data_IF_927905180170
#
_entry.id   IF_927905180170
#
_cell.length_a   1.000
_cell.length_b   1.000
_cell.length_c   1.000
_cell.angle_alpha   90.00
_cell.angle_beta   90.00
_cell.angle_gamma   90.00
#
_symmetry.space_group_name_H-M   'P 1'
#
loop_
_entity.id
_entity.type
_entity.pdbx_description
1 polymer ?
#
# COMPACT_ATOMS: atom_id res chain seq x y z
N UNK A 1 -65.43 5.27 -43.81
CA UNK A 1 -65.33 6.52 -43.17
C UNK A 1 -64.51 5.61 -41.86
N UNK A 2 -63.34 6.73 -41.79
CA UNK A 2 -62.36 6.52 -40.19
C UNK A 2 -62.11 5.30 -39.65
N UNK A 3 -60.85 5.62 -39.78
CA UNK A 3 -59.03 5.31 -39.26
C UNK A 3 -59.34 6.60 -38.07
N UNK A 4 -58.56 5.86 -37.38
CA UNK A 4 -57.20 5.39 -36.67
C UNK A 4 -57.43 5.04 -35.07
N UNK A 5 -56.79 3.95 -34.49
CA UNK A 5 -56.21 4.35 -33.34
C UNK A 5 -55.16 3.59 -32.89
N UNK A 6 -53.73 4.71 -33.16
CA UNK A 6 -52.06 3.68 -33.27
C UNK A 6 -52.01 3.64 -31.47
N UNK A 7 -51.80 3.04 -30.69
CA UNK A 7 -51.22 2.89 -29.85
C UNK A 7 -49.49 2.87 -29.88
N UNK A 8 -48.99 3.54 -28.84
CA UNK A 8 -47.42 4.10 -28.56
C UNK A 8 -47.00 2.90 -27.67
N UNK A 9 -45.77 1.99 -28.28
CA UNK A 9 -45.18 1.03 -27.74
C UNK A 9 -44.26 2.05 -26.71
N UNK A 10 -44.33 1.89 -24.95
CA UNK A 10 -43.34 2.98 -24.55
C UNK A 10 -41.94 2.19 -24.64
N UNK A 11 -41.19 2.59 -25.10
CA UNK A 11 -39.40 2.27 -25.00
C UNK A 11 -38.98 2.80 -23.47
N UNK A 12 -39.03 1.83 -22.94
CA UNK A 12 -38.39 1.93 -21.33
C UNK A 12 -36.82 1.33 -21.47
N UNK A 13 -36.47 2.86 -21.57
CA UNK A 13 -34.99 2.64 -21.53
C UNK A 13 -34.13 2.95 -19.59
N UNK A 14 -33.91 1.53 -19.45
CA UNK A 14 -33.16 1.41 -18.16
C UNK A 14 -31.46 1.95 -18.16
N UNK A 15 -31.65 3.48 -17.87
CA UNK A 15 -30.44 3.57 -17.88
C UNK A 15 -29.69 3.30 -16.93
N UNK A 16 -28.81 2.55 -16.75
CA UNK A 16 -28.00 2.33 -15.97
C UNK A 16 -27.05 3.08 -15.25
N UNK A 17 -27.52 3.84 -14.13
CA UNK A 17 -26.18 4.96 -13.73
C UNK A 17 -25.04 4.46 -13.01
N UNK A 18 -23.71 4.29 -13.73
CA UNK A 18 -22.89 3.86 -13.52
C UNK A 18 -22.16 5.26 -12.56
N UNK A 19 -22.32 5.85 -11.28
CA UNK A 19 -21.86 6.70 -10.46
C UNK A 19 -20.31 6.24 -10.11
N UNK A 20 -19.69 7.60 -11.00
CA UNK A 20 -18.34 7.14 -10.86
C UNK A 20 -18.25 8.05 -9.46
N UNK A 21 -18.47 7.61 -8.56
CA UNK A 21 -18.03 8.39 -7.21
C UNK A 21 -16.31 8.47 -7.52
N UNK A 22 -15.92 9.35 -6.55
CA UNK A 22 -14.32 9.73 -6.92
C UNK A 22 -14.14 9.06 -5.20
N UNK A 23 -13.62 7.55 -5.19
CA UNK A 23 -14.03 6.56 -4.17
C UNK A 23 -12.52 5.75 -4.30
N UNK A 24 -11.96 5.62 -3.35
CA UNK A 24 -10.38 4.48 -3.31
C UNK A 24 -11.14 3.06 -4.20
N UNK A 25 -10.73 2.42 -5.36
CA UNK A 25 -10.72 1.12 -5.55
C UNK A 25 -11.15 -0.15 -4.60
N UNK A 26 -12.53 -0.71 -5.39
CA UNK A 26 -12.76 -2.22 -4.39
C UNK A 26 -11.39 -2.80 -3.31
N UNK A 27 -11.84 -2.95 -2.11
CA UNK A 27 -10.59 -3.88 -1.29
C UNK A 27 -10.51 -4.83 -1.45
N UNK A 28 -10.78 -5.61 -2.72
CA UNK A 28 -10.17 -6.85 -2.75
C UNK A 28 -8.72 -6.98 -3.56
N UNK A 29 -8.24 -8.23 -3.16
CA UNK A 29 -6.95 -8.38 -3.96
C UNK A 29 -6.71 -7.92 -5.46
N UNK A 30 -5.74 -7.48 -6.02
CA UNK A 30 -5.45 -7.37 -7.58
C UNK A 30 -4.31 -8.07 -8.00
N UNK A 31 -4.23 -8.41 -9.00
CA UNK A 31 -2.96 -8.66 -9.80
C UNK A 31 -2.62 -7.52 -9.92
N UNK A 32 -0.90 -7.51 -10.27
CA UNK A 32 -0.02 -6.28 -10.75
C UNK A 32 1.21 -7.21 -11.58
N UNK A 33 1.48 -5.87 -12.48
CA UNK A 33 2.86 -6.76 -13.08
C UNK A 33 2.37 -8.05 -13.83
N UNK A 34 1.04 -7.68 -14.76
CA UNK A 34 0.98 -8.69 -15.49
C UNK A 34 0.76 -9.95 -14.90
N UNK A 35 0.31 -10.26 -13.71
CA UNK A 35 -0.24 -10.91 -12.41
C UNK A 35 1.07 -11.64 -11.80
N UNK A 36 2.28 -10.83 -11.73
CA UNK A 36 3.35 -11.73 -11.26
C UNK A 36 3.36 -11.93 -9.52
N UNK A 37 2.26 -10.84 -9.05
CA UNK A 37 2.14 -10.37 -7.78
C UNK A 37 0.76 -10.35 -7.57
N UNK A 38 -0.32 -10.52 -6.44
CA UNK A 38 -1.64 -10.02 -6.27
C UNK A 38 -1.27 -8.98 -5.11
N UNK A 39 -2.03 -7.46 -5.10
CA UNK A 39 -1.98 -6.78 -4.55
C UNK A 39 -2.77 -7.14 -3.01
N UNK A 40 -2.55 -7.58 -2.06
CA UNK A 40 -3.75 -7.74 -1.07
C UNK A 40 -3.86 -6.50 -0.46
N UNK A 41 -5.15 -6.18 0.17
CA UNK A 41 -5.61 -5.00 0.42
C UNK A 41 -5.97 -5.05 2.25
N UNK A 42 -5.65 -4.71 3.21
CA UNK A 42 -5.96 -5.20 4.42
C UNK A 42 -7.60 -3.92 4.51
N UNK A 43 -8.00 -4.76 5.75
CA UNK A 43 -9.64 -4.68 5.74
C UNK A 43 -9.90 -2.83 6.47
N UNK A 44 -10.94 -2.32 5.81
CA UNK A 44 -11.32 -0.56 5.88
C UNK A 44 -10.31 0.13 5.14
N UNK A 45 -9.28 -0.53 4.22
CA UNK A 45 -8.40 0.15 3.35
C UNK A 45 -8.67 -0.30 1.79
N UNK A 46 -9.05 0.80 0.86
CA UNK A 46 -9.07 0.55 -0.83
C UNK A 46 -7.50 1.03 -1.49
N UNK A 47 -7.46 1.23 -2.69
CA UNK A 47 -6.75 1.42 -3.02
C UNK A 47 -6.78 2.92 -4.01
N UNK A 48 -6.40 3.59 -3.75
CA UNK A 48 -6.10 4.71 -4.55
C UNK A 48 -5.68 4.59 -6.24
N UNK A 49 -6.78 4.62 -7.05
CA UNK A 49 -6.03 3.82 -8.70
C UNK A 49 -5.24 5.51 -9.06
N UNK A 50 -5.54 6.79 -9.09
CA UNK A 50 -4.80 7.94 -9.35
C UNK A 50 -3.78 7.92 -8.69
N UNK A 51 -3.21 8.18 -7.42
CA UNK A 51 -1.89 7.68 -6.58
C UNK A 51 -1.05 6.33 -6.89
N UNK A 52 -1.89 5.47 -7.47
CA UNK A 52 -0.86 4.03 -7.76
C UNK A 52 -0.76 3.79 -9.42
N UNK A 53 0.48 3.30 -9.38
CA UNK A 53 0.86 3.14 -10.80
C UNK A 53 1.85 1.94 -10.93
N UNK A 54 2.25 1.13 -12.01
CA UNK A 54 2.77 0.32 -12.20
C UNK A 54 3.66 0.98 -13.58
N UNK A 55 4.87 0.48 -13.71
CA UNK A 55 5.97 0.20 -14.81
C UNK A 55 6.41 -1.06 -15.25
N UNK A 56 6.88 -1.25 -16.23
CA UNK A 56 7.00 -2.41 -17.03
C UNK A 56 7.52 -3.96 -15.97
N UNK A 57 8.06 -3.32 -14.63
CA UNK A 57 8.31 -4.45 -13.92
C UNK A 57 8.63 -4.34 -12.20
N UNK A 58 8.02 -2.73 -12.49
CA UNK A 58 8.30 -2.11 -11.11
C UNK A 58 6.82 -1.99 -10.63
N UNK A 59 5.96 -1.59 -9.24
CA UNK A 59 5.01 -1.14 -9.14
C UNK A 59 4.94 0.17 -7.45
N UNK A 60 4.30 1.02 -7.64
CA UNK A 60 3.64 1.71 -6.75
C UNK A 60 2.05 1.75 -6.16
N UNK A 61 1.63 1.17 -5.22
CA UNK A 61 0.16 1.24 -4.75
C UNK A 61 0.06 1.92 -3.25
N UNK A 62 -0.88 2.90 -3.71
CA UNK A 62 -1.65 3.92 -2.56
C UNK A 62 -2.67 3.33 -2.36
N UNK A 63 -2.82 2.77 -0.48
CA UNK A 63 -3.92 2.64 0.40
C UNK A 63 -4.07 3.46 0.81
N UNK A 64 -5.54 4.38 1.07
CA UNK A 64 -6.09 5.00 2.01
C UNK A 64 -7.39 4.13 2.64
N UNK A 65 -7.77 4.79 4.14
CA UNK A 65 -9.21 4.39 4.42
C UNK A 65 -10.07 4.39 3.40
N UNK A 66 -11.18 3.41 3.31
CA UNK A 66 -12.23 3.83 2.34
C UNK A 66 -13.22 4.58 2.24
N UNK A 67 -13.30 5.13 3.62
CA UNK A 67 -14.57 6.28 3.77
C UNK A 67 -14.19 6.87 4.99
N UNK A 68 -14.30 7.89 5.34
CA UNK A 68 -14.82 8.36 6.78
C UNK A 68 -15.25 7.77 8.01
N UNK A 69 -15.83 7.31 7.30
CA UNK A 69 -16.88 6.14 8.44
C UNK A 69 -16.49 4.82 8.60
N UNK A 70 -15.40 4.51 7.75
CA UNK A 70 -14.91 2.98 8.43
C UNK A 70 -14.07 3.42 9.75
N UNK A 71 -14.62 2.19 10.39
CA UNK A 71 -13.91 1.54 11.59
C UNK A 71 -12.24 1.17 12.28
N UNK A 72 -11.62 1.85 11.23
CA UNK A 72 -10.06 1.76 10.93
C UNK A 72 -9.69 3.68 11.08
N UNK A 73 -8.43 3.45 12.12
CA UNK A 73 -7.55 4.47 12.10
C UNK A 73 -7.29 5.34 10.61
N UNK A 74 -7.07 6.39 10.07
CA UNK A 74 -6.34 7.25 9.09
C UNK A 74 -5.45 6.75 8.86
N UNK A 75 -4.87 6.23 7.93
CA UNK A 75 -3.34 6.00 7.50
C UNK A 75 -3.18 5.96 6.02
N UNK A 76 -2.17 6.16 5.57
CA UNK A 76 -1.47 6.24 4.19
C UNK A 76 -0.93 4.66 4.09
N UNK A 77 -0.96 3.62 3.41
CA UNK A 77 -0.08 2.84 3.40
C UNK A 77 0.16 2.78 2.15
N UNK A 78 1.38 2.68 1.41
CA UNK A 78 2.42 2.77 0.41
C UNK A 78 2.77 1.55 0.19
N UNK A 79 2.79 0.70 -0.92
CA UNK A 79 3.22 -0.69 -1.68
C UNK A 79 4.45 -0.79 -2.57
N UNK A 80 5.46 -0.50 -2.53
CA UNK A 80 6.50 -0.09 -3.87
C UNK A 80 7.57 -2.27 -3.98
N UNK A 81 6.79 -2.32 -5.29
CA UNK A 81 7.39 -3.57 -5.77
C UNK A 81 8.62 -3.60 -6.50
N UNK A 82 9.66 -3.79 -6.38
CA UNK A 82 10.97 -3.94 -7.30
C UNK A 82 10.91 -5.23 -8.56
N UNK A 83 11.63 -4.33 -8.83
CA UNK A 83 11.89 -5.37 -10.31
C UNK A 83 12.29 -6.79 -9.82
N UNK A 84 12.12 -7.91 -11.00
CA UNK A 84 11.97 -9.17 -11.09
C UNK A 84 13.48 -10.02 -10.00
N UNK A 85 13.45 -10.37 -9.17
CA UNK A 85 15.24 -10.69 -8.50
C UNK A 85 15.39 -9.69 -7.64
N UNK A 86 14.96 -8.60 -7.48
CA UNK A 86 15.54 -7.86 -6.27
C UNK A 86 15.54 -7.72 -5.18
N UNK A 87 14.89 -9.23 -4.45
CA UNK A 87 14.43 -9.43 -3.41
C UNK A 87 16.21 -10.31 -2.42
N UNK A 88 17.04 -10.31 -3.50
CA UNK A 88 18.52 -11.05 -2.82
C UNK A 88 18.93 -10.35 -1.75
N UNK A 89 18.94 -8.73 -1.73
CA UNK A 89 19.03 -8.28 -0.18
C UNK A 89 18.28 -9.00 0.93
N UNK A 90 17.29 -9.27 0.84
CA UNK A 90 16.90 -10.37 2.09
C UNK A 90 17.14 -11.64 2.71
N UNK A 91 18.51 -11.73 1.67
CA UNK A 91 19.30 -12.58 1.97
C UNK A 91 20.41 -12.26 3.16
N UNK A 92 20.95 -11.25 3.18
CA UNK A 92 21.39 -10.44 4.57
C UNK A 92 21.12 -10.79 5.69
N UNK A 93 19.84 -11.02 5.82
CA UNK A 93 19.39 -11.15 7.12
C UNK A 93 18.96 -10.34 7.90
N UNK A 94 18.25 -10.40 9.19
CA UNK A 94 17.70 -9.49 10.21
C UNK A 94 18.95 -8.26 10.57
N UNK A 95 19.97 -9.06 11.43
CA UNK A 95 20.96 -8.24 12.11
C UNK A 95 21.98 -7.52 11.27
N UNK A 96 22.32 -7.97 9.86
CA UNK A 96 22.94 -7.43 8.78
C UNK A 96 22.07 -5.81 8.28
N UNK A 97 20.61 -5.96 8.06
CA UNK A 97 20.09 -5.51 7.58
C UNK A 97 19.65 -4.26 8.86
N UNK A 98 19.61 -4.56 10.47
CA UNK A 98 19.84 -3.74 11.60
C UNK A 98 20.77 -2.64 11.61
N UNK A 99 22.20 -3.57 11.18
CA UNK A 99 23.43 -2.50 11.37
C UNK A 99 23.15 -2.02 9.76
N UNK A 100 23.24 -2.16 9.00
CA UNK A 100 22.67 -1.13 7.40
C UNK A 100 22.09 -0.19 7.89
N UNK A 101 20.58 -0.47 8.07
CA UNK A 101 19.77 0.77 7.94
C UNK A 101 20.05 1.81 9.37
N UNK A 102 20.35 1.20 10.44
CA UNK A 102 20.99 2.30 11.53
C UNK A 102 22.36 3.08 11.10
N UNK A 103 23.10 2.37 10.01
CA UNK A 103 24.45 3.15 9.69
C UNK A 103 24.39 4.75 8.97
N UNK A 104 25.06 5.62 8.53
CA UNK A 104 25.07 6.59 7.98
C UNK A 104 24.19 6.22 6.25
N UNK A 105 24.60 5.36 6.05
CA UNK A 105 24.94 4.65 4.58
C UNK A 105 22.95 4.50 4.19
N UNK A 106 23.03 3.52 5.67
CA UNK A 106 21.51 3.25 5.66
C UNK A 106 20.31 4.36 5.70
N UNK A 107 20.51 5.19 6.64
CA UNK A 107 19.82 6.14 6.99
C UNK A 107 19.80 7.03 5.80
N UNK A 108 20.32 7.58 5.20
CA UNK A 108 20.93 8.00 3.89
C UNK A 108 19.56 7.42 2.86
N UNK A 109 19.89 6.36 2.29
CA UNK A 109 18.83 5.79 1.95
C UNK A 109 17.25 5.74 1.70
N UNK A 110 17.11 5.86 3.38
CA UNK A 110 15.48 6.40 3.93
C UNK A 110 14.97 7.70 3.74
N UNK A 111 16.36 8.20 3.72
CA UNK A 111 16.11 9.84 3.76
C UNK A 111 15.56 10.52 2.08
N UNK A 112 14.08 11.59 2.47
CA UNK A 112 13.54 11.86 1.17
C UNK A 112 14.97 12.89 0.38
N UNK A 113 15.86 13.31 1.11
CA UNK A 113 16.51 14.16 0.95
C UNK A 113 18.13 13.54 0.56
N UNK A 114 18.00 12.83 0.84
CA UNK A 114 19.88 11.65 0.97
C UNK A 114 20.59 12.06 2.07
N UNK A 115 20.48 13.10 3.25
CA UNK A 115 20.95 12.64 4.09
C UNK A 115 20.51 12.34 5.29
N UNK A 116 21.70 11.36 6.08
CA UNK A 116 21.20 10.31 6.96
C UNK A 116 20.96 11.43 8.02
N UNK A 117 21.22 12.78 8.82
CA UNK A 117 20.88 13.53 9.59
C UNK A 117 19.19 13.34 9.52
N UNK A 118 18.41 13.58 8.26
CA UNK A 118 17.12 13.77 8.36
C UNK A 118 16.53 13.14 9.25
N UNK A 119 16.91 11.42 8.91
CA UNK A 119 16.08 9.96 9.73
C UNK A 119 16.62 9.77 10.13
N UNK A 120 16.08 9.10 11.46
CA UNK A 120 16.44 8.04 12.57
C UNK A 120 16.01 6.92 12.22
N UNK A 121 16.40 6.02 12.52
CA UNK A 121 15.84 4.65 12.70
C UNK A 121 15.79 4.27 13.96
N UNK A 122 13.89 4.69 14.73
CA UNK A 122 13.90 4.06 16.00
C UNK A 122 13.85 2.84 16.68
N UNK A 123 13.36 2.30 15.65
CA UNK A 123 13.45 0.49 15.74
C UNK A 123 13.69 -0.45 14.53
N UNK A 124 14.45 -1.35 14.60
CA UNK A 124 14.58 -2.13 13.50
C UNK A 124 14.66 -3.82 14.07
N UNK A 125 13.63 -4.56 13.29
CA UNK A 125 13.78 -6.07 14.04
C UNK A 125 13.05 -6.70 12.71
N UNK A 126 13.65 -7.97 12.41
CA UNK A 126 12.53 -8.72 12.44
C UNK A 126 11.43 -9.43 12.34
N UNK A 127 10.11 -10.22 11.36
CA UNK A 127 8.89 -10.45 11.89
C UNK A 127 8.61 -11.25 11.10
N UNK A 128 9.14 -12.21 10.99
CA UNK A 128 8.37 -13.40 10.03
C UNK A 128 9.51 -13.56 8.77
N UNK A 129 9.12 -13.32 7.74
CA UNK A 129 9.91 -13.36 6.81
C UNK A 129 10.07 -11.72 6.53
N UNK A 130 9.54 -10.90 6.56
CA UNK A 130 9.52 -9.31 6.73
C UNK A 130 10.67 -8.89 7.97
N UNK A 131 11.41 -7.61 7.44
CA UNK A 131 12.03 -6.80 8.39
C UNK A 131 11.92 -5.40 8.37
N UNK A 132 11.04 -5.00 10.00
CA UNK A 132 10.75 -3.90 10.08
C UNK A 132 11.11 -2.87 11.05
N UNK A 133 10.77 -2.00 10.45
CA UNK A 133 11.48 -0.50 11.08
C UNK A 133 10.57 0.56 11.61
N UNK A 134 10.82 1.33 12.23
CA UNK A 134 10.21 2.13 12.80
C UNK A 134 10.74 4.04 12.22
N UNK A 135 10.58 4.13 11.34
CA UNK A 135 11.51 5.31 10.90
C UNK A 135 10.77 6.84 11.27
N UNK A 136 11.80 8.18 11.69
CA UNK A 136 11.04 9.43 12.04
C UNK A 136 11.79 10.03 11.33
N UNK A 137 11.66 10.51 10.28
CA UNK A 137 11.80 12.24 9.46
C UNK A 137 12.41 13.41 10.31
N UNK A 138 12.70 14.42 10.26
CA UNK A 138 12.82 15.72 10.55
C UNK A 138 11.93 16.22 10.81
N UNK A 139 11.43 16.73 11.86
CA UNK A 139 9.74 17.44 11.68
C UNK A 139 8.60 16.67 11.88
N UNK A 140 8.68 15.23 11.63
CA UNK A 140 7.25 14.70 11.59
C UNK A 140 7.70 13.80 12.62
N UNK A 141 6.27 13.22 12.59
CA UNK A 141 5.86 12.25 13.38
C UNK A 141 6.55 10.26 12.66
N UNK A 142 6.87 9.30 13.49
CA UNK A 142 7.67 8.52 13.01
C UNK A 142 6.59 7.45 12.99
N UNK A 143 6.95 6.64 11.41
CA UNK A 143 6.07 5.75 10.67
C UNK A 143 6.84 4.44 10.96
N UNK A 144 5.69 3.27 10.04
CA UNK A 144 6.37 1.94 10.01
C UNK A 144 6.86 1.55 8.93
N UNK A 145 7.82 1.29 8.41
CA UNK A 145 8.36 0.32 7.18
C UNK A 145 8.77 -0.96 7.11
N UNK A 146 7.99 -1.39 6.46
CA UNK A 146 8.85 -3.06 6.02
C UNK A 146 9.33 -3.13 4.96
N UNK A 147 10.11 -4.23 4.95
CA UNK A 147 10.86 -4.84 3.63
C UNK A 147 10.76 -6.36 3.54
N UNK A 148 10.53 -6.89 2.82
CA UNK A 148 10.47 -8.41 2.07
C UNK A 148 10.80 -8.65 0.83
N UNK A 149 11.25 -10.00 0.99
CA UNK A 149 10.89 -10.72 -0.36
C UNK A 149 9.87 -11.51 -0.46
N UNK A 150 8.71 -11.05 -1.81
CA UNK A 150 7.57 -11.93 -2.16
C UNK A 150 7.94 -12.09 -3.78
N UNK A 151 7.92 -13.47 -3.84
CA UNK A 151 8.12 -14.36 -5.23
C UNK A 151 9.40 -13.38 -6.18
N UNK A 152 10.27 -14.03 -5.43
CA UNK A 152 11.44 -13.27 -6.22
C UNK A 152 11.79 -11.55 -5.96
N UNK A 153 10.81 -10.55 -5.88
CA UNK A 153 10.77 -9.39 -5.71
C UNK A 153 10.92 -8.45 -4.50
N UNK A 154 11.91 -7.33 -4.16
CA UNK A 154 12.07 -6.73 -3.25
C UNK A 154 10.25 -5.57 -2.88
N UNK A 155 9.82 -6.30 -1.97
CA UNK A 155 8.81 -5.64 -1.58
C UNK A 155 8.77 -4.72 -0.31
N UNK A 156 8.45 -3.12 -0.43
CA UNK A 156 8.80 -2.52 0.64
C UNK A 156 7.53 -1.67 0.93
N UNK A 157 6.60 -1.80 2.42
CA UNK A 157 5.42 -0.98 2.51
C UNK A 157 5.88 -0.03 3.57
N UNK A 158 4.88 0.71 3.38
CA UNK A 158 5.02 2.03 4.61
C UNK A 158 3.64 2.06 4.99
N UNK A 159 3.12 2.73 6.65
CA UNK A 159 2.18 2.90 7.22
C UNK A 159 2.32 4.35 7.50
N UNK A 160 1.96 5.78 7.52
CA UNK A 160 2.29 6.85 8.02
C UNK A 160 0.95 7.38 8.22
N UNK A 161 0.52 8.09 8.95
CA UNK A 161 -0.22 9.03 9.14
C UNK A 161 -1.02 10.16 7.74
N UNK A 162 -1.74 10.42 7.86
CA UNK A 162 -2.18 11.41 6.68
C UNK A 162 -1.48 13.30 7.47
N UNK A 163 -1.32 13.77 6.56
CA UNK A 163 -0.96 15.43 7.19
C UNK A 163 -2.08 16.14 7.92
N UNK A 164 -3.28 15.46 8.02
CA UNK A 164 -4.36 16.22 8.48
C UNK A 164 -4.58 15.46 10.13
N UNK A 165 -4.00 14.14 10.44
CA UNK A 165 -4.39 13.80 11.65
C UNK A 165 -2.84 12.61 11.77
N UNK A 166 -2.68 13.01 12.52
CA UNK A 166 -1.16 12.00 13.37
C UNK A 166 -1.66 10.52 13.67
N UNK A 167 -0.85 9.61 12.90
CA UNK A 167 -0.34 8.22 12.98
C UNK A 167 0.29 7.81 14.11
N UNK A 168 -0.45 7.13 15.65
CA UNK A 168 -0.03 6.81 16.74
C UNK A 168 1.05 5.36 16.74
N UNK A 169 2.22 5.33 16.60
CA UNK A 169 3.18 4.19 16.24
C UNK A 169 2.54 2.87 16.54
N UNK A 170 1.64 2.65 17.44
CA UNK A 170 1.36 1.65 17.49
C UNK A 170 0.08 0.80 16.81
N UNK A 171 -0.94 2.12 16.68
CA UNK A 171 -2.07 1.95 15.60
C UNK A 171 -1.27 1.61 14.65
N UNK A 172 -0.25 2.50 13.80
CA UNK A 172 0.37 2.09 12.82
C UNK A 172 1.34 0.71 12.53
N UNK A 173 0.96 0.10 13.44
CA UNK A 173 1.76 -1.36 14.03
C UNK A 173 1.10 -2.23 13.67
N UNK A 174 -0.24 -1.83 14.17
CA UNK A 174 -1.59 -2.98 13.87
C UNK A 174 -1.75 -2.76 12.47
N UNK A 175 -1.74 -1.68 11.93
CA UNK A 175 -1.74 -1.53 10.34
C UNK A 175 -1.18 -2.48 9.88
N UNK A 176 0.35 -2.24 9.71
CA UNK A 176 1.15 -2.97 9.03
C UNK A 176 0.90 -4.03 9.38
N UNK A 177 1.04 -4.46 10.32
CA UNK A 177 0.85 -6.67 10.61
C UNK A 177 -0.79 -7.00 9.40
N UNK A 178 -1.60 -5.89 9.46
CA UNK A 178 -3.02 -6.38 8.55
C UNK A 178 -2.37 -6.07 7.09
N UNK A 179 -1.48 -5.36 7.05
CA UNK A 179 -1.43 -5.13 5.70
C UNK A 179 0.04 -6.17 4.97
N UNK A 180 0.45 -6.37 5.92
CA UNK A 180 1.38 -8.05 5.50
C UNK A 180 0.76 -9.11 5.32
N UNK A 181 -0.42 -9.32 6.25
CA UNK A 181 -1.50 -10.56 6.42
C UNK A 181 -1.97 -10.96 5.29
N UNK A 182 -2.81 -9.46 4.83
CA UNK A 182 -3.24 -9.50 3.71
C UNK A 182 -2.43 -9.51 1.95
N UNK A 183 -1.52 -9.13 2.31
CA UNK A 183 -0.45 -9.56 1.00
C UNK A 183 0.19 -10.60 1.01
N UNK A 184 0.25 -11.65 2.21
CA UNK A 184 0.81 -13.02 2.42
C UNK A 184 -0.23 -14.02 1.59
N UNK A 185 -1.92 -13.58 2.38
CA UNK A 185 -3.21 -14.27 1.80
C UNK A 185 -3.09 -13.76 0.13
N UNK A 186 -2.97 -13.12 -0.36
CA UNK A 186 -3.33 -13.02 -1.70
C UNK A 186 -1.93 -13.65 -2.27
N UNK A 187 -0.93 -13.63 -1.80
CA UNK A 187 0.53 -15.07 -2.79
C UNK A 187 0.45 -15.69 -1.67
N UNK A 188 -0.37 -17.05 -1.81
CA UNK A 188 0.42 -18.13 -0.85
C UNK A 188 1.57 -18.46 -1.55
N UNK A 189 2.18 -19.27 -0.92
CA UNK A 189 3.20 -20.13 -1.61
C UNK A 189 3.51 -21.04 -2.36
#
# INVERSE_FOLDING_TARGET
MKQPFALPVLAAILLASCVGGAGFGGSSARPVLNGALNVGVPAGYCVDPEASGEAEDTAIILMGRCSNQAAVKPAVVTLAIGQAGSAGVMAAGGAELAGFFTSPQGRATLAPTGRASDVRVVTALSAGDAFLMRVQEAGEPSYWRAVLGLKGRLVTMSVKGGPQEALAPEDGRVIMDKALAALNRANPA
#
